data_IF_842736720551
#
_entry.id   IF_842736720551
#
_cell.length_a   1.000
_cell.length_b   1.000
_cell.length_c   1.000
_cell.angle_alpha   90.00
_cell.angle_beta   90.00
_cell.angle_gamma   90.00
#
_symmetry.space_group_name_H-M   'P 1'
#
loop_
_entity.id
_entity.type
_entity.pdbx_description
1 polymer ?
#
# COMPACT_ATOMS: atom_id res chain seq x y z
N UNK A 1 -16.51 56.29 29.30
CA UNK A 1 -16.53 54.93 29.22
C UNK A 1 -14.68 54.58 29.23
N UNK A 2 -14.27 54.43 29.66
CA UNK A 2 -12.52 54.34 29.11
C UNK A 2 -11.73 52.95 29.62
N UNK A 3 -11.87 51.80 28.40
CA UNK A 3 -11.18 50.86 28.90
C UNK A 3 -9.64 50.88 28.44
N UNK A 4 -8.50 50.90 29.14
CA UNK A 4 -7.43 51.37 29.24
C UNK A 4 -7.34 49.69 29.73
N UNK A 5 -7.14 48.47 28.67
CA UNK A 5 -6.74 47.31 28.51
C UNK A 5 -5.24 46.92 28.62
N UNK A 6 -4.68 46.75 29.86
CA UNK A 6 -3.52 46.25 29.49
C UNK A 6 -4.06 44.34 29.82
N UNK A 7 -3.93 44.40 28.40
CA UNK A 7 -3.93 42.59 28.39
C UNK A 7 -3.09 41.66 28.70
N UNK A 8 -2.37 41.45 29.61
CA UNK A 8 -1.37 40.82 29.59
C UNK A 8 -1.78 38.99 28.83
N UNK A 9 -0.78 38.52 28.28
CA UNK A 9 -1.34 37.22 27.40
C UNK A 9 -0.39 35.78 27.80
N UNK A 10 -0.84 35.06 29.03
CA UNK A 10 0.02 34.36 29.52
C UNK A 10 -0.45 33.09 28.95
N UNK A 11 1.04 32.42 28.10
CA UNK A 11 0.93 30.62 27.57
C UNK A 11 1.86 30.03 28.17
N UNK A 12 0.71 29.04 28.27
CA UNK A 12 1.58 27.64 28.82
C UNK A 12 1.48 26.34 28.10
N UNK A 13 2.52 25.39 27.89
CA UNK A 13 2.31 24.56 27.03
C UNK A 13 1.95 23.33 27.86
N UNK A 14 0.94 22.60 27.54
CA UNK A 14 0.37 21.46 28.29
C UNK A 14 0.44 20.10 27.59
N UNK A 15 1.34 19.65 26.96
CA UNK A 15 1.22 18.13 26.52
C UNK A 15 0.88 18.13 24.89
N UNK A 16 -0.33 18.67 24.54
CA UNK A 16 -1.11 18.31 23.41
C UNK A 16 -1.74 19.81 23.03
N UNK A 17 -1.79 20.88 23.96
CA UNK A 17 -2.36 22.09 23.20
C UNK A 17 -2.03 23.20 23.92
N UNK A 18 -1.86 24.55 23.27
CA UNK A 18 -1.32 26.12 23.86
C UNK A 18 -2.42 26.34 24.85
N UNK A 19 -2.87 26.53 25.85
CA UNK A 19 -3.33 27.15 26.86
C UNK A 19 -3.17 28.96 26.64
N UNK A 20 -4.24 29.73 26.00
CA UNK A 20 -3.92 31.13 26.28
C UNK A 20 -4.93 31.13 27.53
N UNK A 21 -4.52 32.31 28.38
CA UNK A 21 -5.25 33.16 29.08
C UNK A 21 -5.26 34.57 29.01
N UNK A 22 -6.48 35.34 29.25
CA UNK A 22 -6.28 36.92 29.17
C UNK A 22 -6.86 36.73 30.47
N UNK A 23 -6.17 37.49 31.32
CA UNK A 23 -6.91 38.71 32.45
C UNK A 23 -7.75 40.04 32.27
N UNK A 24 -9.08 39.60 32.33
CA UNK A 24 -9.34 40.64 32.33
C UNK A 24 -10.20 41.32 33.69
N UNK A 25 -9.70 42.68 33.88
CA UNK A 25 -10.39 43.42 35.00
C UNK A 25 -12.10 44.10 34.69
N UNK A 26 -12.83 44.19 35.31
CA UNK A 26 -14.20 43.96 34.78
C UNK A 26 -14.80 44.49 36.04
N UNK A 27 -14.63 45.74 36.51
CA UNK A 27 -15.63 46.22 37.54
C UNK A 27 -14.69 46.56 38.87
N UNK A 28 -13.00 45.90 39.01
CA UNK A 28 -12.51 45.82 39.72
C UNK A 28 -12.57 44.57 40.09
N UNK A 29 -13.13 43.74 39.34
CA UNK A 29 -12.75 42.27 39.87
C UNK A 29 -12.44 41.43 38.42
N UNK A 30 -11.06 40.62 38.42
CA UNK A 30 -10.11 39.76 38.04
C UNK A 30 -10.83 39.01 37.39
N UNK A 31 -10.79 38.50 36.00
CA UNK A 31 -11.67 37.53 35.27
C UNK A 31 -10.64 37.36 34.56
N UNK A 32 -10.63 35.94 34.72
CA UNK A 32 -9.53 34.76 33.87
C UNK A 32 -10.01 34.22 32.73
N UNK A 33 -10.01 34.59 31.26
CA UNK A 33 -10.80 33.93 30.23
C UNK A 33 -9.86 32.96 29.44
N UNK A 34 -9.98 31.70 29.28
CA UNK A 34 -9.20 30.89 28.89
C UNK A 34 -9.59 30.50 27.45
N UNK A 35 -8.47 30.13 26.40
CA UNK A 35 -8.51 29.88 25.41
C UNK A 35 -7.72 28.61 24.94
N UNK A 36 -8.30 27.40 24.89
CA UNK A 36 -7.61 26.48 24.38
C UNK A 36 -7.54 26.19 23.24
N UNK A 37 -6.03 26.60 22.53
CA UNK A 37 -5.46 26.20 21.39
C UNK A 37 -5.18 24.90 20.56
N UNK A 38 -6.18 24.05 19.95
CA UNK A 38 -5.94 23.22 19.64
C UNK A 38 -4.84 23.32 17.91
N UNK A 39 -3.41 23.35 18.52
CA UNK A 39 -2.63 23.84 17.27
C UNK A 39 -2.66 21.93 16.48
N UNK A 40 -3.27 22.01 15.43
CA UNK A 40 -2.73 20.75 14.26
C UNK A 40 -1.46 20.92 14.02
N UNK A 41 -0.78 20.20 14.54
CA UNK A 41 0.72 20.33 14.14
C UNK A 41 0.91 19.17 12.99
N UNK A 42 0.79 19.82 11.27
CA UNK A 42 1.29 18.76 10.78
C UNK A 42 2.26 19.06 9.45
N UNK A 43 2.79 17.92 9.50
CA UNK A 43 4.18 18.42 8.14
C UNK A 43 3.51 17.63 6.55
N UNK A 44 3.64 18.41 5.82
CA UNK A 44 3.44 17.75 4.14
C UNK A 44 4.90 17.84 3.43
N UNK A 45 5.65 17.19 3.49
CA UNK A 45 6.99 17.27 2.65
C UNK A 45 6.89 16.07 1.63
N UNK A 46 5.95 15.69 1.18
CA UNK A 46 5.52 14.72 -0.58
C UNK A 46 5.91 15.14 -1.39
N UNK A 47 5.38 14.61 -2.23
CA UNK A 47 5.85 14.72 -4.17
C UNK A 47 7.30 15.11 -4.37
N UNK A 48 8.65 15.45 -3.13
CA UNK A 48 9.76 15.95 -3.44
C UNK A 48 11.19 15.00 -4.30
N UNK A 49 11.85 15.53 -3.91
CA UNK A 49 13.00 14.40 -4.07
C UNK A 49 14.28 14.07 -3.27
N UNK A 50 13.18 14.28 -1.81
CA UNK A 50 14.11 13.97 -0.96
C UNK A 50 14.72 12.29 -0.58
N UNK A 51 16.48 12.50 -0.54
CA UNK A 51 16.57 10.87 -0.81
C UNK A 51 17.39 11.24 0.90
N UNK A 52 18.42 9.43 0.94
CA UNK A 52 18.66 8.98 2.14
C UNK A 52 17.47 8.47 3.43
N UNK A 53 18.13 8.56 4.50
CA UNK A 53 17.24 7.95 5.37
C UNK A 53 16.36 8.46 6.13
N UNK A 54 15.18 8.23 6.94
CA UNK A 54 14.78 8.96 7.78
C UNK A 54 15.29 9.27 9.12
N UNK A 55 15.50 10.43 9.63
CA UNK A 55 16.45 10.50 10.56
C UNK A 55 15.60 9.57 12.45
N UNK A 56 16.50 9.35 12.53
CA UNK A 56 15.81 8.79 14.60
C UNK A 56 14.84 9.77 14.92
N UNK A 57 15.25 11.25 14.87
CA UNK A 57 15.37 12.77 15.77
C UNK A 57 13.75 12.63 15.56
N UNK A 58 13.20 12.23 14.59
CA UNK A 58 12.03 12.35 14.02
C UNK A 58 10.56 11.95 14.87
N UNK A 59 11.22 11.03 15.72
CA UNK A 59 10.34 10.03 16.94
C UNK A 59 10.45 11.66 17.95
N UNK A 60 10.94 12.38 18.03
CA UNK A 60 11.34 13.30 18.76
C UNK A 60 10.04 14.45 18.83
N UNK A 61 8.91 14.47 18.08
CA UNK A 61 8.45 15.58 17.56
C UNK A 61 7.31 14.88 18.00
N UNK A 62 7.20 14.88 19.37
CA UNK A 62 5.43 14.04 19.87
C UNK A 62 3.98 14.72 19.78
N UNK A 63 4.36 16.05 19.34
CA UNK A 63 3.17 16.85 19.35
C UNK A 63 2.43 16.65 18.08
N UNK A 64 2.99 16.16 16.83
CA UNK A 64 2.47 15.89 15.46
C UNK A 64 1.41 15.37 15.61
N UNK A 65 0.64 15.26 14.59
CA UNK A 65 -0.91 14.73 14.01
C UNK A 65 -0.87 14.34 12.76
N UNK A 66 -0.17 14.57 12.14
CA UNK A 66 0.31 14.34 10.61
C UNK A 66 1.37 14.22 9.86
N UNK A 67 1.60 13.72 9.55
CA UNK A 67 3.28 13.47 9.02
C UNK A 67 2.84 12.90 7.61
N UNK A 68 3.37 13.39 6.23
CA UNK A 68 3.18 12.75 5.08
C UNK A 68 4.45 13.28 4.21
N UNK A 69 5.41 12.00 4.11
CA UNK A 69 6.93 12.22 3.37
C UNK A 69 6.52 11.20 2.15
N UNK A 70 5.32 11.17 1.67
CA UNK A 70 5.14 10.29 0.76
C UNK A 70 5.79 10.76 -0.94
N UNK A 71 5.60 9.77 -2.05
CA UNK A 71 6.31 10.55 -3.26
C UNK A 71 7.56 11.02 -3.10
N UNK A 72 8.77 10.57 -2.87
CA UNK A 72 9.94 10.61 -2.57
C UNK A 72 10.95 9.43 -2.89
N UNK A 73 12.51 9.85 -2.61
CA UNK A 73 13.64 9.15 -2.70
C UNK A 73 13.95 8.58 -1.53
N UNK A 74 13.58 8.44 -0.62
CA UNK A 74 13.43 8.52 0.78
C UNK A 74 14.10 6.42 0.84
N UNK A 75 15.26 6.26 1.42
CA UNK A 75 15.76 4.74 1.56
C UNK A 75 16.20 4.49 3.33
N UNK A 76 16.51 3.40 3.65
CA UNK A 76 16.90 2.41 4.18
C UNK A 76 15.38 2.40 5.47
N UNK A 77 15.60 1.88 6.82
CA UNK A 77 14.17 1.03 6.99
C UNK A 77 13.15 2.68 8.06
N UNK A 78 12.52 1.74 8.62
CA UNK A 78 11.41 2.97 8.99
C UNK A 78 12.11 3.35 10.66
N UNK A 79 12.39 4.22 10.90
CA UNK A 79 12.62 4.47 12.34
C UNK A 79 11.77 3.68 13.62
N UNK A 80 12.64 3.00 14.37
CA UNK A 80 11.77 2.46 15.54
C UNK A 80 11.03 3.70 16.24
N UNK A 81 11.68 4.49 16.87
CA UNK A 81 11.47 5.69 17.55
C UNK A 81 10.40 6.72 16.73
N UNK A 82 9.66 6.32 15.63
CA UNK A 82 8.40 7.04 15.11
C UNK A 82 7.25 6.57 16.51
N UNK A 83 7.42 4.92 17.00
CA UNK A 83 6.87 4.44 18.18
C UNK A 83 6.53 5.96 18.82
N UNK A 84 7.28 6.52 18.97
CA UNK A 84 7.22 7.58 20.33
C UNK A 84 6.01 8.80 19.77
N UNK A 85 5.53 8.83 18.77
CA UNK A 85 5.15 10.24 17.82
C UNK A 85 3.51 9.91 18.26
N UNK A 86 3.03 9.63 19.63
CA UNK A 86 1.49 9.09 20.05
C UNK A 86 0.54 9.48 19.96
N UNK A 87 0.57 11.08 19.59
CA UNK A 87 -0.46 11.70 18.99
C UNK A 87 -0.68 11.78 17.79
N UNK A 88 0.36 11.03 16.82
CA UNK A 88 0.18 10.55 15.14
C UNK A 88 -0.94 10.27 14.94
N UNK A 89 -2.23 10.99 14.06
CA UNK A 89 -3.15 10.41 13.78
C UNK A 89 -3.38 9.52 11.96
N UNK A 90 -2.46 10.46 11.07
CA UNK A 90 -2.24 9.93 10.03
C UNK A 90 -0.46 10.65 9.47
N UNK A 91 -0.31 8.98 9.33
CA UNK A 91 1.24 8.92 8.31
C UNK A 91 1.32 8.30 7.37
N UNK A 92 1.86 8.63 6.13
CA UNK A 92 2.02 8.86 4.99
C UNK A 92 3.63 8.44 4.34
N UNK A 93 4.23 7.05 4.13
CA UNK A 93 4.99 6.97 3.73
C UNK A 93 5.16 6.32 2.66
N UNK A 94 4.29 6.05 1.95
CA UNK A 94 3.66 5.66 0.42
C UNK A 94 5.00 6.33 -0.36
N UNK A 95 4.94 5.30 -1.62
CA UNK A 95 5.97 5.66 -2.86
C UNK A 95 7.38 6.52 -2.76
N UNK A 96 7.87 5.29 -1.90
CA UNK A 96 9.18 5.33 -1.56
C UNK A 96 10.61 4.25 -2.01
N UNK A 97 11.31 4.45 -1.24
CA UNK A 97 12.26 3.38 -1.36
C UNK A 97 12.74 2.19 -0.09
N UNK A 98 11.88 2.44 0.78
CA UNK A 98 11.96 2.57 1.95
C UNK A 98 12.02 0.58 1.84
N UNK A 99 13.23 -0.11 3.11
CA UNK A 99 13.08 -1.10 3.35
C UNK A 99 13.17 -1.82 4.59
N UNK A 100 13.57 -3.18 4.59
CA UNK A 100 13.26 -3.87 6.24
C UNK A 100 12.09 -3.78 6.82
N UNK A 101 11.89 -4.13 8.18
CA UNK A 101 10.42 -4.68 8.39
C UNK A 101 9.83 -3.41 9.32
N UNK A 102 8.38 -3.72 9.06
CA UNK A 102 7.80 -2.37 9.65
C UNK A 102 7.97 -2.29 11.09
N UNK A 103 8.42 -1.44 11.81
CA UNK A 103 9.19 -1.84 13.57
C UNK A 103 7.82 -1.85 14.39
N UNK A 104 7.84 -3.40 14.94
CA UNK A 104 6.66 -3.27 16.12
C UNK A 104 6.15 -1.81 17.16
N UNK A 105 7.30 -0.93 17.52
CA UNK A 105 6.72 0.07 18.25
C UNK A 105 5.76 1.32 17.49
N UNK A 106 5.54 0.90 16.12
CA UNK A 106 4.00 1.33 15.61
C UNK A 106 2.93 1.08 16.20
N UNK A 107 2.86 -0.34 16.69
CA UNK A 107 1.80 -0.48 17.43
C UNK A 107 1.32 0.11 18.72
N UNK A 108 2.74 0.83 19.23
CA UNK A 108 1.93 2.19 19.98
C UNK A 108 1.65 3.53 19.85
N UNK A 109 1.14 3.55 18.86
CA UNK A 109 0.58 4.96 17.82
C UNK A 109 -0.95 5.22 18.18
N UNK A 110 -1.35 4.76 19.36
CA UNK A 110 -3.12 4.73 19.65
C UNK A 110 -3.98 5.59 19.19
N UNK A 111 -3.78 6.82 18.50
CA UNK A 111 -4.77 7.59 17.71
C UNK A 111 -4.49 7.40 15.81
N UNK A 112 -3.66 6.27 15.68
CA UNK A 112 -2.98 6.28 14.26
C UNK A 112 -4.63 5.70 13.90
N UNK A 113 -5.32 6.54 12.71
CA UNK A 113 -6.22 6.74 12.22
C UNK A 113 -6.55 6.01 10.77
N UNK A 114 -4.69 6.57 9.77
CA UNK A 114 -4.48 6.98 9.30
C UNK A 114 -3.15 5.73 8.66
N UNK A 115 -2.85 4.92 7.95
CA UNK A 115 -1.34 4.66 7.40
C UNK A 115 -1.44 3.95 6.21
N UNK A 116 -0.06 4.63 5.53
CA UNK A 116 0.35 4.35 3.94
C UNK A 116 1.58 4.01 3.40
N UNK A 117 1.95 2.88 3.91
CA UNK A 117 3.58 2.27 4.08
C UNK A 117 3.62 1.76 1.90
N UNK A 118 2.92 1.47 1.22
CA UNK A 118 2.31 1.36 0.15
C UNK A 118 3.59 1.72 -1.05
N UNK A 119 4.02 0.70 -1.64
CA UNK A 119 4.65 0.94 -2.64
C UNK A 119 6.52 1.57 -2.44
N UNK A 120 6.81 0.65 -1.54
CA UNK A 120 7.76 0.36 -1.02
C UNK A 120 8.41 -0.84 -1.37
N UNK A 121 10.02 -1.23 -0.13
CA UNK A 121 10.49 -2.45 -0.50
C UNK A 121 10.15 -3.07 1.11
N UNK A 122 9.15 -3.18 1.37
CA UNK A 122 9.29 -3.69 3.17
C UNK A 122 9.36 -4.97 2.94
N UNK A 123 9.45 -5.52 4.20
CA UNK A 123 9.50 -6.91 4.14
C UNK A 123 8.84 -7.23 5.81
N UNK A 124 8.79 -8.73 5.67
CA UNK A 124 8.51 -9.64 6.93
C UNK A 124 7.21 -9.40 7.37
N UNK A 125 6.47 -9.63 8.25
CA UNK A 125 5.29 -9.75 9.13
C UNK A 125 4.86 -8.38 9.42
N UNK A 126 3.52 -8.06 8.99
CA UNK A 126 2.58 -6.88 9.22
C UNK A 126 2.37 -6.84 11.34
N UNK A 127 3.20 -6.07 11.59
CA UNK A 127 3.11 -5.93 12.95
C UNK A 127 1.44 -6.07 13.19
N UNK A 128 0.83 -7.00 14.48
CA UNK A 128 -0.27 -7.08 15.08
C UNK A 128 -0.73 -6.35 16.39
N UNK A 129 -1.38 -5.37 16.51
CA UNK A 129 -1.73 -4.70 17.32
C UNK A 129 -2.79 -3.76 17.73
N UNK A 130 -2.84 -3.09 18.43
CA UNK A 130 -4.21 -1.58 18.34
C UNK A 130 -5.10 -1.68 16.96
N UNK A 131 -4.43 0.06 16.25
CA UNK A 131 -5.28 0.46 14.96
C UNK A 131 -4.35 -0.89 13.85
N UNK A 132 -3.55 -1.16 14.26
CA UNK A 132 -2.80 -2.55 12.68
C UNK A 132 -3.76 -3.06 12.04
N UNK A 133 -4.79 -3.99 12.95
CA UNK A 133 -5.55 -4.59 13.04
C UNK A 133 -6.95 -3.61 12.24
N UNK A 134 -6.96 -2.71 12.20
CA UNK A 134 -8.22 -2.53 11.30
C UNK A 134 -8.16 -1.25 10.07
N UNK A 135 -6.50 -1.16 9.76
CA UNK A 135 -5.90 -0.52 8.57
C UNK A 135 -6.26 -1.58 7.54
N UNK A 136 -6.47 -0.84 6.61
CA UNK A 136 -6.96 -1.34 4.86
C UNK A 136 -5.79 -2.15 4.67
N UNK A 137 -5.83 -3.07 3.39
CA UNK A 137 -4.78 -4.02 2.47
C UNK A 137 -4.23 -2.60 1.96
N UNK A 138 -4.64 -1.73 1.24
CA UNK A 138 -4.27 -0.81 0.58
C UNK A 138 -2.76 -0.06 1.47
N UNK A 139 -3.32 0.01 2.56
CA UNK A 139 -2.27 0.68 3.04
C UNK A 139 -0.62 -0.01 2.76
N UNK A 140 -0.74 -1.43 2.46
CA UNK A 140 0.49 -2.29 3.04
C UNK A 140 0.70 -2.82 0.74
N UNK A 141 -0.21 -2.45 0.14
CA UNK A 141 0.58 -2.66 -0.98
C UNK A 141 1.20 -2.34 -2.19
N UNK A 142 2.34 -3.14 -2.88
CA UNK A 142 3.08 -2.68 -3.56
C UNK A 142 4.65 -3.06 -2.80
N UNK A 143 4.51 -3.47 -1.66
CA UNK A 143 5.70 -4.06 -1.00
C UNK A 143 5.74 -5.81 -0.97
N UNK A 144 6.42 -6.03 -2.11
CA UNK A 144 6.46 -7.35 -2.33
C UNK A 144 6.75 -8.73 -1.54
N UNK A 145 7.54 -8.53 -0.03
CA UNK A 145 8.25 -9.15 0.90
C UNK A 145 7.33 -9.13 1.92
N UNK A 146 6.11 -8.12 2.27
CA UNK A 146 5.24 -8.37 3.36
C UNK A 146 4.46 -9.29 3.41
N UNK A 147 4.33 -9.21 4.24
CA UNK A 147 3.37 -10.52 4.88
C UNK A 147 2.15 -10.72 6.21
N UNK A 148 1.20 -11.28 5.95
CA UNK A 148 0.21 -11.43 7.05
C UNK A 148 -0.76 -10.11 7.22
N UNK A 149 -1.77 -10.57 7.99
CA UNK A 149 -3.59 -9.57 7.76
C UNK A 149 -2.64 -8.42 7.78
N UNK A 150 -3.71 -7.58 7.15
CA UNK A 150 -4.55 -7.91 6.35
C UNK A 150 -3.95 -8.11 4.97
N UNK A 151 -2.41 -8.54 4.55
CA UNK A 151 -2.73 -9.29 3.12
C UNK A 151 -2.92 -10.81 3.20
N UNK A 152 -3.14 -11.03 1.89
CA UNK A 152 -3.84 -12.66 1.65
C UNK A 152 -2.13 -13.39 1.58
N UNK A 153 -1.14 -12.75 1.32
CA UNK A 153 0.77 -13.62 1.94
C UNK A 153 0.91 -13.52 2.98
N UNK A 154 0.79 -15.58 3.31
CA UNK A 154 0.61 -15.64 4.42
C UNK A 154 2.49 -15.73 5.16
N UNK A 155 2.85 -15.12 6.46
CA UNK A 155 4.73 -15.22 6.86
C UNK A 155 4.71 -17.03 6.84
N UNK A 156 5.91 -17.11 5.62
CA UNK A 156 6.51 -18.56 6.21
C UNK A 156 7.03 -18.52 7.96
N UNK A 157 6.64 -19.64 8.41
CA UNK A 157 7.05 -19.54 9.45
C UNK A 157 8.82 -20.73 9.46
N UNK A 158 9.60 -19.88 9.75
CA UNK A 158 11.05 -20.58 9.66
C UNK A 158 11.21 -22.15 10.41
N UNK A 159 10.88 -23.19 9.18
CA UNK A 159 11.06 -24.46 9.43
C UNK A 159 12.85 -24.78 9.85
N UNK A 160 12.97 -25.09 10.49
CA UNK A 160 14.45 -25.10 10.68
C UNK A 160 14.65 -26.28 9.69
N UNK A 161 16.10 -26.12 9.11
CA UNK A 161 16.36 -26.99 8.02
C UNK A 161 16.88 -28.47 8.45
N UNK A 162 15.17 -29.47 8.64
CA UNK A 162 15.88 -30.71 8.76
C UNK A 162 16.38 -31.13 7.71
N UNK A 163 17.52 -31.69 7.68
CA UNK A 163 17.80 -32.84 6.61
C UNK A 163 16.58 -33.51 6.17
N UNK A 164 16.72 -33.82 5.27
CA UNK A 164 15.74 -34.97 4.32
C UNK A 164 16.28 -36.19 4.89
N UNK A 165 15.51 -37.11 5.97
CA UNK A 165 15.56 -38.26 6.21
C UNK A 165 14.54 -39.06 6.01
N UNK A 166 14.26 -39.78 4.78
CA UNK A 166 13.31 -40.09 4.29
C UNK A 166 12.54 -41.38 5.31
N UNK A 167 11.26 -40.80 5.61
CA UNK A 167 10.38 -41.52 6.23
C UNK A 167 9.11 -41.36 5.29
N UNK A 168 8.38 -42.66 4.79
CA UNK A 168 7.03 -43.08 4.46
C UNK A 168 5.96 -43.06 5.86
N UNK A 169 5.00 -42.42 5.04
CA UNK A 169 3.53 -42.98 5.87
C UNK A 169 2.71 -41.93 5.04
N UNK A 170 1.24 -42.79 4.57
CA UNK A 170 0.17 -42.55 3.99
C UNK A 170 -0.63 -41.74 4.97
N UNK A 171 -1.48 -40.99 4.26
CA UNK A 171 -2.64 -40.44 4.15
C UNK A 171 -3.28 -38.85 4.27
N UNK A 172 -3.43 -38.98 2.84
CA UNK A 172 -4.63 -37.94 2.10
C UNK A 172 -4.80 -35.98 2.49
N UNK A 173 -4.57 -35.02 1.99
CA UNK A 173 -5.03 -34.37 1.64
C UNK A 173 -4.75 -33.44 0.20
N UNK A 174 -5.89 -34.09 -0.64
CA UNK A 174 -6.02 -33.42 -2.04
C UNK A 174 -6.11 -32.10 -2.30
N UNK A 175 -4.75 -31.15 -2.20
CA UNK A 175 -5.03 -30.18 -2.99
C UNK A 175 -3.58 -29.24 -3.11
N UNK A 176 -3.31 -30.11 -4.40
CA UNK A 176 -2.39 -29.05 -5.21
C UNK A 176 -1.62 -30.68 -6.60
N UNK A 177 -2.27 -31.25 -6.72
CA UNK A 177 -1.96 -32.47 -7.92
C UNK A 177 -1.73 -31.61 -9.37
N UNK A 178 -2.82 -30.63 -9.78
CA UNK A 178 -3.31 -30.88 -11.10
C UNK A 178 -2.49 -29.07 -11.79
N UNK A 179 -1.80 -27.92 -11.37
CA UNK A 179 -1.79 -27.04 -11.41
C UNK A 179 -0.41 -26.77 -13.01
N UNK A 180 1.33 -27.94 -12.06
CA UNK A 180 2.31 -27.55 -12.79
C UNK A 180 2.48 -29.05 -13.97
N UNK A 181 1.79 -29.89 -13.40
CA UNK A 181 1.87 -31.00 -14.48
C UNK A 181 1.32 -30.73 -15.66
N UNK A 182 -0.06 -29.96 -15.76
CA UNK A 182 -0.87 -29.71 -17.20
C UNK A 182 -0.38 -28.51 -17.85
N UNK A 183 0.25 -27.78 -17.05
CA UNK A 183 1.52 -26.45 -17.65
C UNK A 183 2.29 -27.26 -18.38
N UNK A 184 3.09 -28.35 -17.72
CA UNK A 184 4.34 -28.71 -18.70
C UNK A 184 3.59 -29.57 -19.87
N UNK A 185 2.69 -30.43 -19.24
CA UNK A 185 2.06 -31.25 -20.62
C UNK A 185 1.81 -30.54 -21.58
N UNK A 186 1.09 -29.32 -21.73
CA UNK A 186 0.42 -28.15 -22.61
C UNK A 186 1.67 -27.33 -23.20
N UNK A 187 2.96 -27.37 -22.46
CA UNK A 187 3.97 -26.99 -23.34
C UNK A 187 4.85 -28.12 -24.45
N UNK A 188 4.90 -29.09 -23.60
CA UNK A 188 4.86 -30.31 -24.68
C UNK A 188 4.71 -30.61 -26.12
N UNK A 189 3.01 -30.55 -25.82
CA UNK A 189 2.31 -31.02 -26.80
C UNK A 189 2.09 -29.81 -27.84
N UNK A 190 2.21 -28.73 -27.59
CA UNK A 190 2.34 -27.43 -28.15
C UNK A 190 2.94 -27.20 -29.11
N UNK A 191 4.39 -27.34 -28.70
CA UNK A 191 5.70 -27.39 -29.41
C UNK A 191 5.85 -28.25 -30.54
N UNK A 192 5.66 -29.48 -30.41
CA UNK A 192 5.66 -30.21 -31.60
C UNK A 192 4.86 -29.99 -32.65
N UNK A 193 3.26 -29.76 -31.90
CA UNK A 193 2.36 -29.61 -33.11
C UNK A 193 3.04 -28.61 -33.62
N UNK A 194 3.53 -27.53 -33.48
CA UNK A 194 4.06 -26.48 -33.97
C UNK A 194 4.94 -26.85 -34.40
N UNK A 195 5.93 -27.24 -34.32
CA UNK A 195 7.19 -27.84 -35.38
C UNK A 195 6.58 -28.27 -36.28
N UNK A 196 5.79 -29.36 -36.24
CA UNK A 196 5.84 -30.58 -37.23
C UNK A 196 4.23 -29.46 -38.06
N UNK A 197 3.60 -28.57 -38.00
CA UNK A 197 2.82 -27.98 -39.02
C UNK A 197 3.97 -26.91 -39.43
N UNK A 198 4.94 -26.30 -38.90
CA UNK A 198 5.48 -25.56 -39.66
C UNK A 198 6.35 -25.96 -40.44
N UNK A 199 6.61 -27.27 -40.39
CA UNK A 199 8.21 -28.49 -40.97
C UNK A 199 6.99 -28.99 -42.19
N UNK A 200 5.88 -29.29 -41.84
CA UNK A 200 4.96 -29.41 -43.22
C UNK A 200 4.63 -28.05 -44.41
N UNK A 201 4.13 -27.19 -43.47
CA UNK A 201 4.48 -25.89 -44.11
C UNK A 201 4.81 -25.42 -45.06
N UNK A 202 6.77 -25.56 -44.79
CA UNK A 202 7.91 -25.31 -45.35
C UNK A 202 8.44 -26.21 -46.21
N UNK A 203 8.18 -27.62 -46.10
CA UNK A 203 8.25 -28.42 -47.27
C UNK A 203 7.78 -28.53 -48.22
N UNK A 204 6.25 -28.20 -48.08
CA UNK A 204 4.87 -28.41 -48.94
C UNK A 204 4.71 -27.14 -50.09
N UNK A 205 6.00 -25.91 -49.86
CA UNK A 205 5.85 -25.32 -50.59
C UNK A 205 5.20 -24.21 -51.48
N UNK A 206 4.15 -23.70 -50.80
CA UNK A 206 2.54 -22.83 -51.35
C UNK A 206 1.77 -22.11 -50.18
N UNK A 207 2.60 -21.13 -49.89
CA UNK A 207 2.23 -20.28 -48.87
C UNK A 207 0.47 -19.62 -49.22
N UNK A 208 0.38 -19.82 -50.63
CA UNK A 208 -0.25 -19.10 -51.19
C UNK A 208 -2.25 -19.27 -50.67
N UNK A 209 -2.35 -20.58 -49.83
CA UNK A 209 -3.66 -20.98 -49.43
C UNK A 209 -3.48 -20.89 -47.77
N UNK A 210 -2.33 -20.28 -47.30
CA UNK A 210 -2.48 -19.73 -45.63
C UNK A 210 -2.63 -18.47 -45.97
N UNK A 211 -2.10 -17.89 -46.89
CA UNK A 211 -2.47 -16.45 -46.97
C UNK A 211 -3.97 -16.59 -47.20
N UNK A 212 -4.56 -17.02 -48.02
CA UNK A 212 -6.09 -17.24 -48.70
C UNK A 212 -6.82 -17.35 -47.10
N UNK A 213 -6.60 -17.87 -46.34
CA UNK A 213 -7.21 -19.07 -45.05
C UNK A 213 -7.09 -17.50 -44.22
N UNK A 214 -6.15 -16.73 -44.12
CA UNK A 214 -5.86 -16.36 -43.02
C UNK A 214 -6.88 -14.84 -43.43
N UNK A 215 -6.62 -14.73 -44.71
CA UNK A 215 -7.57 -13.47 -45.20
C UNK A 215 -9.04 -13.56 -45.06
N UNK A 216 -9.70 -14.52 -45.66
CA UNK A 216 -11.03 -15.51 -45.20
C UNK A 216 -11.34 -15.44 -43.46
N UNK A 217 -10.24 -15.91 -42.59
CA UNK A 217 -9.97 -15.98 -41.69
C UNK A 217 -10.67 -14.02 -41.08
N UNK A 218 -9.97 -13.37 -41.20
CA UNK A 218 -9.80 -11.87 -41.09
C UNK A 218 -11.27 -11.40 -41.80
N UNK A 219 -11.93 -11.31 -42.48
CA UNK A 219 -13.05 -11.13 -42.89
C UNK A 219 -14.16 -11.75 -42.46
N UNK A 220 -14.21 -13.00 -41.77
CA UNK A 220 -15.02 -13.32 -40.72
C UNK A 220 -15.40 -12.44 -39.60
N UNK A 221 -13.84 -12.49 -38.96
CA UNK A 221 -13.71 -11.58 -37.90
C UNK A 221 -14.73 -10.11 -38.14
N UNK A 222 -14.50 -9.59 -38.98
CA UNK A 222 -14.69 -8.52 -39.36
C UNK A 222 -16.01 -7.97 -39.25
N UNK A 223 -16.62 -9.31 -40.24
CA UNK A 223 -18.23 -9.36 -40.10
C UNK A 223 -19.04 -9.61 -38.85
N UNK A 224 -18.06 -10.15 -37.88
CA UNK A 224 -18.77 -10.58 -36.68
C UNK A 224 -19.03 -9.26 -35.44
N UNK A 225 -17.37 -8.56 -36.26
CA UNK A 225 -17.32 -7.09 -35.24
C UNK A 225 -18.33 -6.24 -35.46
N UNK A 226 -18.73 -6.11 -37.11
CA UNK A 226 -19.57 -5.10 -37.62
C UNK A 226 -21.58 -5.62 -37.12
N UNK A 227 -21.01 -6.45 -37.16
CA UNK A 227 -22.68 -7.05 -36.78
C UNK A 227 -23.12 -6.98 -35.00
N UNK A 228 -22.05 -7.16 -34.49
CA UNK A 228 -21.98 -7.03 -32.77
C UNK A 228 -21.90 -5.21 -32.56
N UNK A 229 -21.51 -4.59 -33.27
CA UNK A 229 -21.47 -2.95 -33.00
C UNK A 229 -23.11 -2.38 -33.76
N UNK A 230 -23.27 -2.84 -34.70
CA UNK A 230 -25.03 -2.55 -35.00
C UNK A 230 -26.13 -2.61 -34.22
N UNK A 231 -25.67 -4.16 -33.23
CA UNK A 231 -26.69 -4.25 -32.10
C UNK A 231 -26.49 -3.62 -30.77
N UNK A 232 -25.09 -3.29 -30.44
CA UNK A 232 -24.91 -2.20 -29.53
C UNK A 232 -25.54 -1.04 -30.11
N UNK A 233 -25.13 -0.46 -31.43
CA UNK A 233 -26.03 1.09 -32.00
C UNK A 233 -27.38 0.86 -31.59
N UNK A 234 -28.48 -0.14 -31.95
CA UNK A 234 -29.53 -0.03 -31.40
C UNK A 234 -30.72 -0.18 -29.75
N UNK A 235 -29.11 -0.77 -29.20
CA UNK A 235 -29.64 -1.03 -27.66
C UNK A 235 -29.16 0.78 -26.90
N UNK A 236 -28.34 1.69 -27.37
CA UNK A 236 -28.30 2.75 -26.77
C UNK A 236 -29.48 4.04 -27.26
N UNK A 237 -29.81 3.54 -28.62
CA UNK A 237 -31.15 4.91 -28.69
C UNK A 237 -32.14 3.98 -28.16
N UNK A 238 -32.57 3.11 -27.21
CA UNK A 238 -33.45 3.00 -26.25
C UNK A 238 -33.86 3.26 -25.02
N UNK A 239 -33.16 4.52 -24.33
CA UNK A 239 -33.08 5.25 -22.99
C UNK A 239 -33.17 6.53 -23.62
#
# INVERSE_FOLDING_TARGET
>A
MNINKLADVNTRNRGSYYDASVSLIVKGTKVEVRKILNIYTSIDLSSNKFTGEIPEAIGELKSFRMLNLSHNDLRGSIPSLMGNMTLLEALDLSSNQLTGTIPRQLTNLTFLGTLNLSQNHLSGPIPRGSQFNSLPNDSYQGNLALCGFPLTEKCKKDEPPTLQVEDEDDDDDDQDWFSWKIMVSGYFCGLVCGLSSGYIAFTTGKPRRIVIFIEGAQQKFIRRYMKISESLSFSVQRF
#
